data_IF_628865319259
#
_entry.id   IF_628865319259
#
_cell.length_a   1.000
_cell.length_b   1.000
_cell.length_c   1.000
_cell.angle_alpha   90.00
_cell.angle_beta   90.00
_cell.angle_gamma   90.00
#
_symmetry.space_group_name_H-M   'P 1'
#
loop_
_entity.id
_entity.type
_entity.pdbx_description
1 polymer ?
#
# COMPACT_ATOMS: atom_id res chain seq x y z
N UNK A 1 13.50 1.99 -13.21
CA UNK A 1 12.95 1.10 -12.17
C UNK A 1 11.33 0.75 -12.59
N UNK A 2 10.85 -0.19 -12.90
CA UNK A 2 9.56 -0.51 -13.68
C UNK A 2 8.05 -0.07 -12.92
N UNK A 3 7.64 0.94 -13.59
CA UNK A 3 6.18 1.35 -12.85
C UNK A 3 5.56 0.40 -12.71
N UNK A 4 5.05 -0.18 -11.62
CA UNK A 4 4.14 -0.91 -10.93
C UNK A 4 3.06 -1.33 -12.29
N UNK A 5 2.79 -2.73 -12.92
CA UNK A 5 1.67 -2.74 -14.02
C UNK A 5 0.36 -2.53 -13.40
N UNK A 6 -0.78 -1.83 -13.73
CA UNK A 6 -1.77 -1.42 -14.10
C UNK A 6 -2.33 -2.44 -13.80
N UNK A 7 -2.81 -3.00 -11.96
CA UNK A 7 -3.96 -4.55 -11.51
C UNK A 7 -2.57 -4.87 -11.61
N UNK A 8 -1.18 -4.56 -11.33
CA UNK A 8 -0.27 -5.79 -10.39
C UNK A 8 -0.84 -5.26 -8.53
N UNK A 9 -0.79 -6.11 -7.68
CA UNK A 9 -1.08 -6.12 -6.04
C UNK A 9 0.21 -5.26 -5.86
N UNK A 10 -0.19 -4.12 -4.96
CA UNK A 10 0.88 -3.75 -4.27
C UNK A 10 1.73 -4.80 -3.24
N UNK A 11 3.12 -4.39 -3.62
CA UNK A 11 3.68 -5.01 -2.70
C UNK A 11 3.75 -4.30 -1.11
N UNK A 12 3.56 -5.29 -0.08
CA UNK A 12 4.11 -5.04 0.95
C UNK A 12 5.33 -5.24 1.61
N UNK A 13 5.96 -4.24 1.77
CA UNK A 13 7.51 -4.00 1.81
C UNK A 13 7.72 -3.33 3.48
N UNK A 14 8.00 -3.79 3.98
CA UNK A 14 9.41 -3.45 5.09
C UNK A 14 10.36 -2.26 4.92
N UNK A 15 9.49 -1.65 5.48
CA UNK A 15 10.66 0.47 5.44
C UNK A 15 11.36 0.11 6.59
N UNK A 16 13.00 -1.00 6.52
CA UNK A 16 14.37 -0.85 7.53
C UNK A 16 14.57 0.16 8.40
N UNK A 17 14.20 1.32 7.67
CA UNK A 17 14.87 2.91 8.90
C UNK A 17 13.69 3.25 9.52
N UNK A 18 12.61 2.87 9.37
CA UNK A 18 11.39 3.31 10.21
C UNK A 18 11.11 1.95 11.30
N UNK A 19 10.89 0.63 10.64
CA UNK A 19 10.46 -0.56 10.94
C UNK A 19 8.61 -0.28 10.46
N UNK A 20 8.42 0.48 9.61
CA UNK A 20 6.80 0.78 9.37
C UNK A 20 6.56 -0.14 7.87
N UNK A 21 5.66 -1.16 8.07
CA UNK A 21 5.09 -1.11 6.47
C UNK A 21 4.56 -0.34 5.57
N UNK A 22 5.05 -0.60 4.32
CA UNK A 22 5.13 0.48 3.48
C UNK A 22 4.54 0.29 2.22
N UNK A 23 3.60 0.72 1.56
CA UNK A 23 2.96 0.11 -0.02
C UNK A 23 3.30 1.13 -1.19
N UNK A 24 3.43 0.62 -1.99
CA UNK A 24 3.39 1.69 -2.99
C UNK A 24 2.54 1.78 -4.33
N UNK A 25 1.46 2.21 -4.17
CA UNK A 25 0.00 2.29 -4.81
C UNK A 25 0.27 3.99 -6.27
N UNK A 26 -0.63 3.97 -7.18
CA UNK A 26 -0.05 5.09 -8.41
C UNK A 26 0.72 5.21 -8.07
N UNK A 27 2.16 5.22 -7.80
CA UNK A 27 3.29 5.71 -7.63
C UNK A 27 3.32 6.94 -6.52
N UNK A 28 2.45 6.42 -5.58
CA UNK A 28 2.41 7.00 -3.91
C UNK A 28 2.94 5.84 -2.78
N UNK A 29 3.75 6.33 -1.61
CA UNK A 29 4.27 5.31 -0.66
C UNK A 29 2.76 5.92 0.45
N UNK A 30 2.36 4.85 1.14
CA UNK A 30 1.24 4.54 1.87
C UNK A 30 2.20 3.80 2.70
N UNK A 31 2.18 4.54 4.32
CA UNK A 31 2.98 3.91 6.11
C UNK A 31 1.68 3.11 6.14
N UNK A 32 1.78 1.96 6.55
CA UNK A 32 0.75 0.88 7.54
C UNK A 32 1.11 1.20 9.07
N UNK A 33 1.79 1.55 9.35
CA UNK A 33 2.39 1.19 10.67
C UNK A 33 3.35 0.40 11.04
N UNK A 34 3.56 0.04 11.88
CA UNK A 34 4.79 -1.00 12.28
C UNK A 34 4.61 -2.42 11.14
N UNK A 35 5.45 -2.68 10.77
CA UNK A 35 5.84 -4.29 10.03
C UNK A 35 5.40 -5.17 10.64
N UNK A 36 4.62 -6.07 9.99
CA UNK A 36 4.18 -7.55 10.67
C UNK A 36 3.14 -7.31 11.68
N UNK A 37 2.36 -6.56 12.12
CA UNK A 37 1.51 -6.23 13.11
C UNK A 37 0.05 -6.34 12.37
N UNK A 38 -0.57 -6.73 13.59
CA UNK A 38 -2.28 -6.92 13.01
C UNK A 38 -2.68 -5.63 12.61
N UNK A 39 -2.51 -4.41 13.31
CA UNK A 39 -2.53 -2.85 12.65
C UNK A 39 -2.67 -2.76 11.19
N UNK A 40 -0.93 -3.39 10.85
CA UNK A 40 -0.56 -2.85 9.74
C UNK A 40 -1.00 -3.44 8.41
N UNK A 41 -1.62 -5.09 8.80
CA UNK A 41 -2.35 -5.98 7.88
C UNK A 41 -3.72 -5.34 7.28
N UNK A 42 -4.57 -5.04 8.99
CA UNK A 42 -5.87 -4.43 8.68
C UNK A 42 -6.00 -2.97 7.91
N UNK A 43 -4.58 -1.85 8.05
CA UNK A 43 -4.50 -1.21 7.43
C UNK A 43 -4.76 -1.24 5.70
N UNK A 44 -3.77 -2.21 5.56
CA UNK A 44 -3.17 -2.79 4.25
C UNK A 44 -4.48 -3.82 3.45
N UNK A 45 -5.72 -4.25 4.21
CA UNK A 45 -6.67 -4.59 3.46
C UNK A 45 -7.89 -3.62 3.17
N UNK A 46 -7.58 -2.65 4.45
CA UNK A 46 -8.61 -1.81 3.94
C UNK A 46 -8.27 -0.96 2.69
N UNK A 47 -6.99 -0.26 2.74
CA UNK A 47 -6.45 0.33 1.55
C UNK A 47 -6.74 0.15 0.06
N UNK A 48 -6.18 -1.30 -0.02
CA UNK A 48 -6.74 -2.54 -1.00
C UNK A 48 -7.71 -2.32 -1.01
N UNK A 49 -9.05 -2.55 -0.82
CA UNK A 49 -10.91 -2.05 -0.50
C UNK A 49 -10.90 -1.14 -1.24
N UNK A 50 -10.58 0.18 -0.79
CA UNK A 50 -10.72 1.60 -1.13
C UNK A 50 -9.98 2.14 -2.55
N UNK A 51 -8.95 1.18 -2.77
CA UNK A 51 -8.15 1.31 -4.16
C UNK A 51 -9.05 0.37 -5.31
N UNK A 52 -9.59 -0.47 -4.95
CA UNK A 52 -10.11 -1.88 -5.92
C UNK A 52 -11.42 -1.25 -5.87
N UNK A 53 -11.89 -0.10 -5.20
CA UNK A 53 -13.38 0.29 -5.69
C UNK A 53 -12.77 2.01 -6.85
N UNK A 54 -11.78 2.68 -6.56
CA UNK A 54 -11.96 3.40 -6.82
C UNK A 54 -10.64 3.09 -8.97
N UNK A 55 -11.06 1.61 -8.98
CA UNK A 55 -9.89 1.05 -10.11
C UNK A 55 -8.30 1.77 -9.95
N UNK A 56 -8.09 1.50 -8.84
CA UNK A 56 -6.27 1.78 -8.32
C UNK A 56 -5.74 3.37 -9.36
N UNK A 57 -6.56 4.20 -9.66
CA UNK A 57 -6.20 5.43 -10.46
C UNK A 57 -6.32 6.61 -9.47
N UNK A 58 -6.57 6.57 -8.35
CA UNK A 58 -6.54 8.01 -7.22
C UNK A 58 -6.83 7.55 -5.89
N UNK A 59 -6.63 8.17 -5.14
CA UNK A 59 -7.22 8.29 -3.43
C UNK A 59 -8.45 9.12 -3.98
N UNK A 60 -9.47 9.02 -3.63
CA UNK A 60 -10.79 9.75 -3.83
C UNK A 60 -10.79 10.53 -2.24
N UNK A 61 -10.31 12.20 -2.79
CA UNK A 61 -10.66 12.99 -1.99
C UNK A 61 -11.95 13.60 -2.32
#
# INVERSE_FOLDING_TARGET
MGRLKRGERPRYRHHRSSGQAVITIAGRDIYLGKFDTLESRTRYAQVIEEFARTGWNAPIS
#
